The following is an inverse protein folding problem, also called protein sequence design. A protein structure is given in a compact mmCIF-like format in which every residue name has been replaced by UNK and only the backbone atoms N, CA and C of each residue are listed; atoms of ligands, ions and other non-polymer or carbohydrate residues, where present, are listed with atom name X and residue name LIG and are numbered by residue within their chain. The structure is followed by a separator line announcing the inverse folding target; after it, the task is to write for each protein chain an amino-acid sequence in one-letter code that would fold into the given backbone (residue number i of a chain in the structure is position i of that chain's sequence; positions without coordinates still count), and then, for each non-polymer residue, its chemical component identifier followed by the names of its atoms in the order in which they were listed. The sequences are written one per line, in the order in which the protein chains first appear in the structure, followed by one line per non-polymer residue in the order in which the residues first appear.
data_IF_652835840161
#
_entry.id   IF_652835840161
#
_cell.length_a   1.000
_cell.length_b   1.000
_cell.length_c   1.000
_cell.angle_alpha   90.00
_cell.angle_beta   90.00
_cell.angle_gamma   90.00
#
_symmetry.space_group_name_H-M   'P 1'
#
loop_
_entity.id
_entity.type
_entity.pdbx_description
1 polymer ?
#
# COMPACT_ATOMS: atom_id res chain seq x y z
N UNK A 1 1.43 5.74 13.00
CA UNK A 1 1.05 4.80 12.20
C UNK A 1 0.78 5.05 10.97
N UNK A 2 0.73 3.94 10.24
CA UNK A 2 0.05 4.11 8.67
C UNK A 2 1.37 5.03 7.96
N UNK A 3 2.72 4.72 8.45
CA UNK A 3 3.73 5.45 7.55
C UNK A 3 3.79 4.83 6.38
N UNK A 4 4.14 5.43 5.46
CA UNK A 4 4.88 4.64 3.95
C UNK A 4 6.21 4.01 4.91
N UNK A 5 6.41 2.76 3.70
CA UNK A 5 7.83 2.00 4.20
C UNK A 5 8.33 1.72 2.76
N UNK A 6 7.21 1.97 2.11
CA UNK A 6 8.18 1.51 0.47
C UNK A 6 6.81 2.22 -0.78
N UNK A 7 7.19 2.64 -1.72
CA UNK A 7 6.29 2.79 -2.68
C UNK A 7 6.74 2.69 -4.41
N UNK A 8 5.33 1.88 -4.76
CA UNK A 8 5.70 1.51 -6.54
C UNK A 8 4.68 2.24 -7.17
N UNK A 9 5.10 2.64 -8.21
CA UNK A 9 3.87 3.12 -9.59
C UNK A 9 4.20 2.80 -10.47
N UNK A 10 2.95 1.94 -10.87
CA UNK A 10 3.39 0.95 -11.86
C UNK A 10 1.68 1.30 -13.46
N UNK A 11 2.07 0.93 -14.47
CA UNK A 11 0.55 1.21 -15.27
C UNK A 11 -0.65 0.83 -14.56
N UNK A 12 -1.24 1.21 -15.21
CA UNK A 12 -2.46 1.00 -14.80
C UNK A 12 -3.34 -0.67 -15.42
N UNK A 13 -2.83 -0.68 -16.24
CA UNK A 13 -3.24 -2.19 -17.25
C UNK A 13 -2.16 -3.62 -15.83
N UNK A 14 -1.29 -3.22 -14.76
CA UNK A 14 -1.03 -4.03 -14.43
C UNK A 14 -1.76 -4.39 -13.23
N UNK A 15 -2.24 -5.94 -13.15
CA UNK A 15 -3.11 -6.39 -12.04
C UNK A 15 -2.54 -6.09 -10.98
N UNK A 16 -3.00 -5.61 -9.87
CA UNK A 16 -2.56 -5.20 -8.42
C UNK A 16 -2.18 -6.81 -7.57
N UNK A 17 -2.60 -7.75 -7.87
CA UNK A 17 -2.37 -9.11 -7.46
C UNK A 17 -0.47 -9.18 -7.84
N UNK A 18 -0.16 -8.88 -9.28
CA UNK A 18 0.68 -9.23 -9.98
C UNK A 18 1.91 -8.35 -9.62
N UNK A 19 1.38 -7.06 -9.24
CA UNK A 19 2.46 -5.95 -9.00
C UNK A 19 2.83 -5.75 -7.23
N UNK A 20 2.12 -6.38 -6.80
CA UNK A 20 2.56 -6.28 -5.07
C UNK A 20 3.56 -6.60 -4.38
N UNK A 21 3.96 -7.75 -4.98
CA UNK A 21 5.35 -8.26 -4.93
C UNK A 21 6.40 -7.04 -5.20
N UNK A 22 6.50 -6.47 -6.29
CA UNK A 22 7.33 -5.40 -6.34
C UNK A 22 7.53 -4.89 -5.20
N UNK A 23 6.53 -3.97 -4.48
CA UNK A 23 6.63 -3.11 -3.19
C UNK A 23 6.89 -4.13 -2.05
N UNK A 24 6.91 -4.87 -1.75
CA UNK A 24 6.64 -6.43 -0.67
C UNK A 24 8.18 -6.87 -0.52
N UNK A 25 8.84 -6.48 -1.80
CA UNK A 25 10.24 -7.16 -1.67
C UNK A 25 11.25 -5.90 -0.86
N UNK A 26 11.37 -4.93 -1.53
CA UNK A 26 12.11 -3.77 -1.09
C UNK A 26 11.66 -3.31 0.75
N UNK A 27 10.19 -3.52 0.75
CA UNK A 27 9.78 -3.07 2.01
C UNK A 27 10.72 -4.57 2.91
N UNK A 28 10.31 -5.47 2.65
CA UNK A 28 10.76 -7.02 3.86
C UNK A 28 12.39 -6.79 3.40
N UNK A 29 13.51 -5.96 2.77
CA UNK A 29 14.53 -5.88 2.18
C UNK A 29 15.30 -4.82 3.33
N UNK A 30 14.59 -3.92 3.33
CA UNK A 30 14.61 -2.29 4.51
C UNK A 30 14.44 -2.65 5.77
N UNK A 31 13.00 -3.22 5.96
CA UNK A 31 12.25 -3.76 7.15
C UNK A 31 12.59 -4.94 7.77
N UNK A 32 13.54 -6.28 7.86
CA UNK A 32 13.10 -7.12 7.88
C UNK A 32 12.50 -7.42 9.52
N UNK A 33 11.53 -6.69 10.18
CA UNK A 33 10.74 -6.59 11.10
C UNK A 33 10.01 -7.08 11.18
N UNK A 34 9.23 -6.97 9.84
CA UNK A 34 7.61 -7.11 8.85
C UNK A 34 7.57 -8.51 9.40
N UNK A 35 6.51 -8.98 10.01
CA UNK A 35 5.83 -10.40 10.19
C UNK A 35 5.10 -10.38 9.31
N UNK A 36 3.95 -9.98 9.03
CA UNK A 36 3.28 -10.47 7.54
C UNK A 36 2.26 -8.76 7.18
N UNK A 37 1.85 -9.24 6.31
CA UNK A 37 1.05 -8.25 5.60
C UNK A 37 -0.63 -8.51 5.51
N UNK A 38 -1.23 -7.05 5.48
CA UNK A 38 -2.42 -7.21 5.26
C UNK A 38 -3.19 -6.42 4.18
N UNK A 39 -3.47 -6.64 3.26
CA UNK A 39 -4.24 -6.40 2.17
C UNK A 39 -5.66 -6.83 1.35
N UNK A 40 -6.07 -6.15 0.85
CA UNK A 40 -7.76 -6.20 0.33
C UNK A 40 -7.83 -7.23 -0.71
N UNK A 41 -8.94 -7.89 -0.82
CA UNK A 41 -9.35 -8.86 -1.27
C UNK A 41 -8.75 -8.72 -2.97
N UNK A 42 -8.18 -7.83 -3.78
CA UNK A 42 -7.83 -7.46 -5.14
C UNK A 42 -6.44 -8.28 -4.76
N UNK A 43 -5.82 -8.43 -3.69
CA UNK A 43 -4.50 -8.74 -3.60
C UNK A 43 -4.89 -10.85 -3.62
N UNK A 44 -5.73 -11.56 -3.13
CA UNK A 44 -5.99 -12.85 -3.67
C UNK A 44 -5.17 -13.08 -4.90
N UNK A 45 -4.63 -14.68 -4.34
CA UNK A 45 -3.91 -15.38 -5.51
C UNK A 45 -2.58 -15.55 -5.94
N UNK A 46 -1.87 -14.74 -6.69
CA UNK A 46 -0.96 -14.68 -6.82
C UNK A 46 0.13 -13.69 -6.04
N UNK A 47 -0.29 -12.50 -5.34
CA UNK A 47 0.93 -11.66 -4.52
C UNK A 47 0.48 -12.62 -3.12
N UNK A 48 -0.37 -13.63 -2.77
CA UNK A 48 -0.45 -14.12 -1.47
C UNK A 48 0.86 -15.58 -1.66
N UNK A 49 0.37 -16.22 -2.43
CA UNK A 49 1.63 -16.99 -2.95
C UNK A 49 2.83 -16.67 -3.73
N UNK A 50 3.24 -15.76 -3.97
CA UNK A 50 4.53 -15.15 -3.96
C UNK A 50 5.10 -14.59 -2.98
N UNK A 51 4.19 -14.09 -2.03
CA UNK A 51 5.07 -13.32 -0.29
C UNK A 51 5.14 -14.79 0.16
N UNK A 52 4.24 -15.46 0.51
CA UNK A 52 4.64 -17.07 0.96
C UNK A 52 6.23 -17.99 0.33
N UNK A 53 5.86 -18.11 -0.59
CA UNK A 53 6.80 -18.40 -1.21
C UNK A 53 8.29 -17.78 -1.63
N UNK A 54 8.23 -16.19 -2.05
CA UNK A 54 9.72 -15.63 -2.05
C UNK A 54 9.75 -14.98 -0.17
N UNK A 55 9.26 -14.65 -0.07
CA UNK A 55 9.55 -13.66 0.96
C UNK A 55 9.30 -14.61 2.74
N UNK A 56 8.18 -15.70 2.38
CA UNK A 56 8.25 -17.00 3.68
C UNK A 56 7.45 -15.69 4.88
N UNK A 57 6.21 -15.02 4.49
CA UNK A 57 5.47 -14.40 5.36
C UNK A 57 3.97 -14.39 4.86
N UNK A 58 2.90 -14.47 5.92
CA UNK A 58 1.87 -14.50 5.55
C UNK A 58 1.28 -13.36 4.92
N UNK A 59 -0.04 -13.71 4.36
CA UNK A 59 -0.80 -12.52 4.47
C UNK A 59 -2.31 -12.78 4.76
N UNK A 60 -2.51 -11.45 5.33
CA UNK A 60 -3.92 -11.86 5.98
C UNK A 60 -5.09 -10.63 4.99
N UNK A 61 -6.14 -11.13 4.02
CA UNK A 61 -6.76 -10.88 2.93
C UNK A 61 -8.21 -10.44 3.94
N UNK A 62 -8.31 -8.88 4.28
CA UNK A 62 -10.08 -8.61 4.24
C UNK A 62 -10.49 -8.63 3.58
N UNK A 63 -11.75 -9.21 4.19
CA UNK A 63 -12.97 -9.50 2.96
C UNK A 63 -13.83 -8.44 3.07
N UNK A 64 -14.64 -8.03 1.94
CA UNK A 64 -15.67 -7.50 2.31
C UNK A 64 -16.88 -7.82 2.97
N UNK A 65 -17.24 -7.12 3.83
CA UNK A 65 -18.08 -7.23 4.82
C UNK A 65 -19.79 -7.51 3.48
N UNK A 66 -20.26 -8.29 4.67
CA UNK A 66 -21.32 -8.53 3.94
C UNK A 66 -22.62 -8.10 4.08
N UNK A 67 -23.21 -7.75 2.98
CA UNK A 67 -24.87 -7.03 3.14
C UNK A 67 -25.44 -7.11 4.50
N UNK A 68 -25.42 -6.02 5.54
CA UNK A 68 -26.25 -6.37 6.75
C UNK A 68 -25.35 -6.95 7.76
N UNK A 69 -24.13 -6.78 7.45
CA UNK A 69 -23.05 -7.06 9.10
C UNK A 69 -22.13 -5.96 8.88
N UNK A 70 -21.84 -5.38 9.86
CA UNK A 70 -21.68 -4.28 10.88
C UNK A 70 -20.20 -4.78 11.42
N UNK A 71 -19.06 -5.17 10.14
CA UNK A 71 -17.58 -4.96 11.27
C UNK A 71 -16.59 -4.38 10.64
N UNK A 72 -15.86 -3.67 12.22
CA UNK A 72 -14.65 -3.55 11.63
C UNK A 72 -13.30 -4.39 11.21
N UNK A 73 -13.64 -3.69 10.34
CA UNK A 73 -11.75 -4.76 9.28
C UNK A 73 -10.65 -4.15 9.86
N UNK A 74 -10.16 -5.17 10.78
CA UNK A 74 -8.93 -4.96 11.14
C UNK A 74 -7.93 -4.29 10.16
N UNK A 75 -6.92 -2.95 10.90
CA UNK A 75 -6.15 -2.39 10.17
C UNK A 75 -6.58 -1.79 8.43
N UNK A 76 -7.65 -1.98 8.11
CA UNK A 76 -8.11 -1.14 6.84
C UNK A 76 -8.57 0.53 7.25
N UNK A 77 -8.53 0.96 8.37
CA UNK A 77 -8.62 2.76 8.67
C UNK A 77 -7.09 2.95 8.18
N UNK A 78 -6.41 2.45 9.18
CA UNK A 78 -4.77 2.75 8.91
C UNK A 78 -4.50 3.09 7.14
N UNK A 79 -5.07 2.39 6.46
CA UNK A 79 -4.50 2.64 5.18
C UNK A 79 -5.30 4.17 4.36
N UNK A 80 -6.89 3.44 4.58
CA UNK A 80 -7.88 5.00 4.49
C UNK A 80 -7.25 6.03 4.69
N UNK A 81 -6.95 6.08 6.29
CA UNK A 81 -6.11 7.31 6.81
C UNK A 81 -5.04 7.60 6.03
N UNK A 82 -4.00 7.18 5.82
CA UNK A 82 -2.83 7.16 4.78
C UNK A 82 -3.00 8.06 3.93
N UNK A 83 -4.50 7.11 2.83
CA UNK A 83 -4.42 7.58 1.40
C UNK A 83 -5.20 8.97 1.48
N UNK A 84 -6.04 9.51 2.47
CA UNK A 84 -6.42 10.28 2.80
C UNK A 84 -5.68 11.39 2.89
N UNK A 85 -4.02 11.05 3.57
CA UNK A 85 -3.62 12.59 3.87
C UNK A 85 -2.88 12.96 2.97
N UNK A 86 -2.25 11.54 1.88
CA UNK A 86 -1.97 12.07 0.92
C UNK A 86 -2.82 12.50 -0.36
N UNK A 87 -4.13 12.01 -0.44
CA UNK A 87 -4.80 13.08 -0.99
C UNK A 87 -5.21 14.36 -0.58
N UNK A 88 -4.97 14.84 0.41
CA UNK A 88 -4.51 16.51 1.17
C UNK A 88 -3.67 17.22 -0.02
N UNK A 89 -2.90 16.49 -0.50
CA UNK A 89 -1.86 17.42 -1.24
C UNK A 89 -1.99 17.23 -2.96
N UNK A 90 -2.32 18.42 -3.08
CA UNK A 90 -3.09 18.96 -4.58
C UNK A 90 -2.58 18.26 -5.50
N UNK A 91 -0.84 18.04 -5.90
CA UNK A 91 -0.11 17.01 -7.20
C UNK A 91 -0.99 16.01 -7.10
N UNK A 92 -1.04 15.06 -5.83
CA UNK A 92 -1.82 14.00 -5.90
C UNK A 92 -3.14 13.36 -5.90
N UNK A 93 -3.89 14.33 -5.86
CA UNK A 93 -5.45 14.53 -6.26
C UNK A 93 -5.93 13.74 -7.35
N UNK A 94 -4.69 14.37 -8.32
CA UNK A 94 -4.85 13.99 -9.82
C UNK A 94 -3.73 13.27 -10.58
N UNK A 95 -3.49 12.61 -11.55
CA UNK A 95 -2.47 11.93 -12.05
C UNK A 95 -1.76 12.99 -12.72
N UNK A 96 -0.65 13.68 -12.46
CA UNK A 96 -0.15 14.80 -13.17
C UNK A 96 1.57 14.25 -14.07
N UNK A 97 1.67 12.88 -13.05
CA UNK A 97 3.37 13.19 -13.62
C UNK A 97 3.29 12.27 -14.78
N UNK A 98 4.03 12.52 -15.98
CA UNK A 98 4.73 11.82 -16.92
C UNK A 98 5.29 10.58 -17.00
N UNK A 99 5.99 10.42 -15.71
CA UNK A 99 6.78 8.95 -15.43
C UNK A 99 6.33 8.29 -14.51
N UNK A 100 6.41 7.22 -13.84
CA UNK A 100 6.27 6.44 -12.61
C UNK A 100 6.98 6.95 -11.65
N UNK A 101 8.52 7.42 -12.00
CA UNK A 101 9.81 7.39 -11.33
C UNK A 101 9.19 9.06 -10.60
N UNK A 102 8.56 9.78 -11.20
CA UNK A 102 8.47 11.19 -10.67
C UNK A 102 7.31 11.15 -9.67
N UNK A 103 6.33 10.62 -10.20
CA UNK A 103 5.23 9.61 -9.17
C UNK A 103 5.46 9.62 -8.06
N UNK A 104 6.33 8.58 -7.73
CA UNK A 104 6.73 7.96 -6.89
C UNK A 104 7.87 8.69 -5.61
N UNK A 105 8.27 10.02 -6.15
CA UNK A 105 9.26 11.35 -5.58
C UNK A 105 8.18 11.93 -5.32
N UNK A 106 6.95 12.40 -5.99
CA UNK A 106 5.97 13.31 -5.33
C UNK A 106 5.03 12.52 -4.16
N UNK A 107 5.13 11.16 -4.12
CA UNK A 107 4.30 10.16 -3.05
C UNK A 107 5.32 11.03 -1.61
N UNK A 108 6.50 10.36 -1.54
CA UNK A 108 7.53 10.34 -0.65
C UNK A 108 7.76 11.82 -0.18
N UNK A 109 7.87 13.12 -1.06
CA UNK A 109 7.74 14.10 -0.09
C UNK A 109 6.30 14.85 0.11
N UNK A 110 5.25 14.62 -0.50
CA UNK A 110 3.59 14.38 0.74
C UNK A 110 3.99 13.41 1.81
N UNK A 111 4.25 12.07 1.58
CA UNK A 111 4.25 11.61 2.89
C UNK A 111 5.45 12.60 4.06
N UNK A 112 6.61 13.05 3.57
CA UNK A 112 7.51 13.72 4.06
C UNK A 112 6.84 15.00 4.84
N UNK A 113 5.76 15.92 4.13
CA UNK A 113 5.34 17.18 4.41
C UNK A 113 4.38 16.80 5.34
N UNK A 114 3.87 15.63 5.38
CA UNK A 114 2.47 15.48 6.40
C UNK A 114 3.43 14.82 7.86
N UNK A 115 4.33 14.26 7.70
CA UNK A 115 4.90 13.83 8.91
C UNK A 115 5.59 14.95 9.80
N UNK A 116 6.00 15.95 8.73
CA UNK A 116 6.72 17.11 9.65
C UNK A 116 5.69 17.74 10.41
N UNK A 117 4.64 17.88 9.42
CA UNK A 117 3.27 18.62 10.48
C UNK A 117 2.40 18.46 11.59
N UNK A 118 3.07 16.85 11.72
CA UNK A 118 2.93 16.10 13.02
C UNK A 118 4.13 16.25 14.32
N UNK A 119 4.93 16.92 13.94
CA UNK A 119 5.56 17.08 14.98
C UNK A 119 5.55 18.57 15.70
#
# INVERSE_FOLDING_TARGET
MGNLLAVVVHAANIHDTKSGILAAKPACKQYPSIKRFCADAGYRGTFVRETQEKLKLSVDISEKIKPHQWEKLPWRWVVERTLGWLNHSRRLSKDYEITTSSAVSIIIISHLHTLLKRL
#
